data_IF_551476085081
#
_entry.id   IF_551476085081
#
_cell.length_a   1.000
_cell.length_b   1.000
_cell.length_c   1.000
_cell.angle_alpha   90.00
_cell.angle_beta   90.00
_cell.angle_gamma   90.00
#
_symmetry.space_group_name_H-M   'P 1'
#
loop_
_entity.id
_entity.type
_entity.pdbx_description
1 polymer ?
#
# COMPACT_ATOMS: atom_id res chain seq x y z
N UNK A 1 -2.61 -5.16 -24.95
CA UNK A 1 -2.59 -5.07 -24.03
C UNK A 1 -4.03 -5.37 -23.53
N UNK A 2 -4.10 -6.59 -23.17
CA UNK A 2 -5.92 -7.35 -22.84
C UNK A 2 -5.78 -6.92 -21.32
N UNK A 3 -5.92 -6.01 -20.85
CA UNK A 3 -6.39 -6.24 -18.98
C UNK A 3 -7.46 -7.93 -18.90
N UNK A 4 -7.39 -8.29 -18.04
CA UNK A 4 -8.44 -9.10 -17.53
C UNK A 4 -9.55 -8.46 -17.28
N UNK A 5 -10.61 -8.52 -18.66
CA UNK A 5 -11.74 -8.00 -18.84
C UNK A 5 -12.52 -8.25 -17.74
N UNK A 6 -12.41 -8.76 -16.42
CA UNK A 6 -12.88 -8.44 -15.09
C UNK A 6 -14.85 -7.58 -15.56
N UNK A 7 -15.55 -8.28 -15.33
CA UNK A 7 -17.20 -7.35 -15.54
C UNK A 7 -16.90 -6.06 -14.22
N UNK A 8 -16.35 -5.91 -13.31
CA UNK A 8 -16.05 -5.01 -12.71
C UNK A 8 -15.07 -4.18 -13.63
N UNK A 9 -14.29 -4.02 -13.94
CA UNK A 9 -13.53 -3.35 -14.86
C UNK A 9 -14.27 -3.05 -16.30
N UNK A 10 -15.32 -3.61 -16.55
CA UNK A 10 -16.23 -3.07 -17.77
C UNK A 10 -17.50 -2.19 -16.99
N UNK A 11 -17.14 -1.84 -15.79
CA UNK A 11 -18.47 -0.89 -14.94
C UNK A 11 -17.38 0.31 -14.31
N UNK A 12 -15.96 0.00 -14.04
CA UNK A 12 -15.14 1.15 -13.38
C UNK A 12 -13.99 1.12 -14.60
N UNK A 13 -13.88 2.32 -14.81
CA UNK A 13 -12.46 2.49 -15.79
C UNK A 13 -10.99 3.34 -15.01
N UNK A 14 -11.60 3.79 -13.52
CA UNK A 14 -10.63 3.76 -12.45
C UNK A 14 -10.89 3.33 -11.24
N UNK A 15 -10.12 3.32 -10.29
CA UNK A 15 -10.08 2.29 -9.02
C UNK A 15 -11.34 1.60 -8.93
N UNK A 16 -10.83 0.49 -9.95
CA UNK A 16 -11.80 -0.60 -9.83
C UNK A 16 -12.25 -1.26 -8.60
N UNK A 17 -11.77 -1.88 -8.09
CA UNK A 17 -11.58 -1.95 -6.59
C UNK A 17 -12.53 -1.11 -5.50
N UNK A 18 -11.58 -0.26 -5.65
CA UNK A 18 -12.59 0.69 -4.70
C UNK A 18 -13.68 1.60 -4.96
N UNK A 19 -14.10 1.54 -6.04
CA UNK A 19 -15.11 1.71 -6.31
C UNK A 19 -16.38 0.77 -5.84
N UNK A 20 -15.98 -0.50 -6.10
CA UNK A 20 -16.64 -1.74 -5.72
C UNK A 20 -16.50 -1.64 -4.35
N UNK A 21 -16.04 -1.46 -3.45
CA UNK A 21 -15.78 -1.43 -2.08
C UNK A 21 -16.85 -0.23 -1.79
N UNK A 22 -16.82 0.77 -2.55
CA UNK A 22 -18.04 1.97 -1.76
C UNK A 22 -19.39 1.32 -2.22
N UNK A 23 -19.78 0.55 -3.30
CA UNK A 23 -20.94 -0.08 -3.60
C UNK A 23 -21.26 -0.93 -2.87
N UNK A 24 -20.56 -1.59 -2.40
CA UNK A 24 -20.52 -2.53 -1.09
C UNK A 24 -21.07 -2.05 0.33
N UNK A 25 -20.29 -1.08 -0.01
CA UNK A 25 -20.86 -0.26 1.54
C UNK A 25 -22.42 0.31 1.45
N UNK A 26 -22.46 0.91 0.04
CA UNK A 26 -24.25 0.99 -0.04
C UNK A 26 -24.86 0.18 0.15
N UNK A 27 -24.75 -1.36 -0.65
CA UNK A 27 -25.37 -2.04 -0.79
C UNK A 27 -25.71 -2.50 0.97
N UNK A 28 -24.98 -2.89 2.20
CA UNK A 28 -24.99 -3.14 2.96
C UNK A 28 -26.35 -1.96 3.45
N UNK A 29 -25.89 -0.98 3.71
CA UNK A 29 -27.08 0.16 3.85
C UNK A 29 -28.04 0.51 3.56
N UNK A 30 -28.25 -0.19 2.51
CA UNK A 30 -29.87 -0.36 2.01
C UNK A 30 -30.43 -1.76 2.34
N UNK A 31 -29.67 -2.99 3.24
CA UNK A 31 -30.43 -3.68 3.85
C UNK A 31 -31.04 -3.43 4.66
N UNK A 32 -32.43 -3.83 4.93
CA UNK A 32 -33.19 -3.85 6.44
C UNK A 32 -32.66 -3.81 7.60
N UNK A 33 -32.61 -3.13 8.08
CA UNK A 33 -32.04 -3.06 9.70
C UNK A 33 -30.29 -2.95 10.04
N UNK A 34 -29.71 -2.59 8.86
CA UNK A 34 -28.75 -2.03 8.43
C UNK A 34 -28.34 -0.55 8.58
N UNK A 35 -28.97 -0.38 7.89
CA UNK A 35 -28.79 1.82 7.83
C UNK A 35 -28.51 2.50 9.33
N UNK A 36 -27.20 2.39 9.54
CA UNK A 36 -26.89 3.37 11.16
C UNK A 36 -26.96 4.27 10.56
N UNK A 37 -26.67 5.44 9.14
CA UNK A 37 -27.04 6.76 9.46
C UNK A 37 -28.65 7.41 9.15
N UNK A 38 -29.68 6.00 9.18
CA UNK A 38 -30.94 6.65 9.13
C UNK A 38 -31.56 7.75 9.76
N UNK A 39 -30.85 7.80 10.71
CA UNK A 39 -31.57 9.16 11.83
C UNK A 39 -30.71 10.08 11.14
N UNK A 40 -29.89 10.75 10.09
CA UNK A 40 -29.47 11.91 10.01
C UNK A 40 -30.96 12.08 8.53
N UNK A 41 -30.59 14.18 8.76
CA UNK A 41 -31.64 14.25 7.77
C UNK A 41 -30.84 14.08 5.61
N UNK A 42 -31.64 14.27 4.84
CA UNK A 42 -31.12 14.00 3.52
C UNK A 42 -29.99 13.97 3.14
N UNK A 43 -29.88 15.45 3.24
CA UNK A 43 -28.77 16.53 2.73
C UNK A 43 -27.16 15.99 3.90
N UNK A 44 -27.45 15.85 5.07
CA UNK A 44 -26.39 15.07 5.84
C UNK A 44 -26.02 13.72 5.62
N UNK A 45 -26.73 13.08 5.30
CA UNK A 45 -27.02 12.02 4.62
C UNK A 45 -26.12 11.45 3.39
N UNK A 46 -26.42 12.21 2.38
CA UNK A 46 -25.04 12.62 1.68
C UNK A 46 -24.04 12.86 1.37
N UNK A 47 -24.13 13.81 2.45
CA UNK A 47 -22.61 14.82 2.71
C UNK A 47 -22.14 13.13 3.33
N UNK A 48 -22.13 12.89 4.14
CA UNK A 48 -21.52 11.71 4.82
C UNK A 48 -21.03 10.54 3.76
N UNK A 49 -22.32 9.91 2.62
CA UNK A 49 -22.04 9.04 1.73
C UNK A 49 -20.84 9.88 0.52
N UNK A 50 -21.03 10.65 0.50
CA UNK A 50 -20.34 11.81 -0.31
C UNK A 50 -18.35 11.19 0.27
N UNK A 51 -18.36 11.87 1.91
CA UNK A 51 -17.39 11.69 2.26
C UNK A 51 -16.49 10.05 2.35
N UNK A 52 -17.43 9.15 2.80
CA UNK A 52 -17.36 7.81 3.15
C UNK A 52 -16.41 7.67 1.19
N UNK A 53 -17.57 7.97 0.13
CA UNK A 53 -17.21 7.06 -1.05
C UNK A 53 -15.60 8.18 -1.25
N UNK A 54 -15.19 8.81 -1.07
CA UNK A 54 -13.66 9.94 -0.83
C UNK A 54 -12.86 9.08 -0.45
N UNK A 55 -13.22 9.03 0.86
CA UNK A 55 -12.23 7.76 1.85
C UNK A 55 -11.45 6.80 1.03
N UNK A 56 -12.93 6.02 0.51
CA UNK A 56 -12.48 4.47 0.00
C UNK A 56 -11.92 4.63 -1.06
N UNK A 57 -11.99 5.59 -1.84
CA UNK A 57 -11.45 6.11 -3.21
C UNK A 57 -9.90 6.31 -2.63
N UNK A 58 -9.51 7.16 -1.74
CA UNK A 58 -8.29 7.32 -1.23
C UNK A 58 -7.89 6.30 -1.23
N UNK A 59 -8.19 5.17 -0.85
CA UNK A 59 -6.95 3.97 -0.50
C UNK A 59 -6.20 3.83 -1.61
N UNK A 60 -6.76 4.11 -3.09
CA UNK A 60 -6.48 3.74 -4.46
C UNK A 60 -4.76 4.44 -4.37
N UNK A 61 -3.69 3.73 -4.02
CA UNK A 61 -2.28 3.85 -3.81
C UNK A 61 -1.84 4.86 -5.44
N UNK A 62 -2.92 4.56 -6.04
CA UNK A 62 -2.13 5.49 -7.83
C UNK A 62 -3.02 7.17 -7.15
N UNK A 63 -3.93 7.09 -6.67
CA UNK A 63 -4.09 8.28 -6.05
C UNK A 63 -3.41 9.12 -4.82
N UNK A 64 -2.35 8.48 -4.23
CA UNK A 64 -1.72 8.71 -3.36
C UNK A 64 -0.45 9.84 -3.65
N UNK A 65 -0.10 9.43 -4.96
CA UNK A 65 1.31 10.31 -5.68
C UNK A 65 0.72 11.61 -5.67
N UNK A 66 -0.41 12.18 -6.50
CA UNK A 66 -0.68 13.68 -6.97
C UNK A 66 -1.14 14.15 -5.55
N UNK A 67 -2.31 13.21 -4.57
CA UNK A 67 -2.65 13.99 -3.29
C UNK A 67 -1.36 14.66 -2.61
N UNK A 68 -0.44 13.39 -2.25
CA UNK A 68 0.82 13.59 -1.55
C UNK A 68 1.74 15.01 -1.74
N UNK A 69 1.82 15.11 -3.47
CA UNK A 69 2.77 16.34 -4.04
C UNK A 69 1.93 17.60 -3.83
N UNK A 70 0.16 17.40 -3.32
CA UNK A 70 -0.38 18.58 -3.44
C UNK A 70 -0.30 19.49 -2.43
N UNK A 71 -0.67 18.13 -0.75
CA UNK A 71 -0.13 18.55 0.59
C UNK A 71 0.79 19.02 0.98
N UNK A 72 1.92 18.30 0.07
CA UNK A 72 3.29 18.81 0.81
C UNK A 72 3.43 20.26 0.20
N UNK A 73 2.96 21.20 -1.13
CA UNK A 73 3.03 21.90 -1.56
C UNK A 73 2.51 23.21 -0.47
N UNK A 74 1.79 22.62 -0.14
CA UNK A 74 0.74 23.64 0.73
C UNK A 74 1.35 23.63 2.25
N UNK A 75 1.85 22.56 2.83
CA UNK A 75 2.17 22.23 4.20
C UNK A 75 3.98 23.35 3.85
N UNK A 76 4.63 22.81 2.71
CA UNK A 76 5.82 23.87 2.69
C UNK A 76 5.59 25.60 2.30
N UNK A 77 4.49 25.80 2.31
CA UNK A 77 4.47 27.61 1.85
C UNK A 77 3.30 27.90 3.37
N UNK A 78 3.82 26.72 4.34
CA UNK A 78 2.77 27.50 5.92
C UNK A 78 1.29 27.92 5.36
N UNK A 79 0.67 27.56 4.28
CA UNK A 79 -0.54 27.85 4.19
C UNK A 79 -1.62 26.94 4.73
N UNK A 80 -1.25 25.70 5.33
CA UNK A 80 -2.54 24.65 5.61
C UNK A 80 -3.62 25.19 6.50
N UNK A 81 -4.64 24.80 6.48
CA UNK A 81 -6.08 25.27 7.14
C UNK A 81 -6.86 24.36 6.99
N UNK A 82 -7.00 23.61 8.23
CA UNK A 82 -8.42 22.87 8.75
C UNK A 82 -9.89 23.50 8.17
N UNK A 83 -9.77 24.84 8.16
CA UNK A 83 -11.40 25.37 7.33
C UNK A 83 -11.20 25.26 6.22
N UNK A 84 -10.61 25.02 5.45
CA UNK A 84 -10.41 25.27 4.09
C UNK A 84 -10.69 23.36 3.39
N UNK A 85 -11.84 23.61 2.89
CA UNK A 85 -12.70 22.12 2.41
C UNK A 85 -11.51 21.26 1.92
N UNK A 86 -10.78 22.06 0.62
CA UNK A 86 -9.78 21.58 0.08
C UNK A 86 -8.54 20.83 0.43
N UNK A 87 -7.63 21.81 1.76
CA UNK A 87 -6.90 21.43 2.24
C UNK A 87 -7.55 20.09 3.61
N UNK A 88 -8.62 20.37 4.16
CA UNK A 88 -9.08 19.21 4.91
C UNK A 88 -9.19 17.60 3.94
N UNK A 89 -9.99 18.13 2.62
CA UNK A 89 -9.88 16.44 1.66
C UNK A 89 -8.60 15.99 1.48
N UNK A 90 -7.37 16.92 1.18
CA UNK A 90 -6.33 16.53 0.96
C UNK A 90 -5.66 15.67 2.47
N UNK A 91 -5.36 16.53 3.36
CA UNK A 91 -5.26 15.35 4.53
C UNK A 91 -5.84 14.25 5.06
N UNK A 92 -7.41 14.10 4.58
CA UNK A 92 -8.27 12.66 5.10
C UNK A 92 -7.63 11.91 3.69
N UNK A 93 -7.71 12.23 2.40
CA UNK A 93 -6.34 11.21 1.73
C UNK A 93 -5.58 10.95 2.04
N UNK A 94 -4.30 11.39 2.55
CA UNK A 94 -3.28 10.77 2.97
C UNK A 94 -3.31 10.51 4.06
N UNK A 95 -4.22 10.61 5.44
CA UNK A 95 -4.91 10.22 6.16
C UNK A 95 -5.06 8.20 5.96
N UNK A 96 -5.97 8.42 5.09
CA UNK A 96 -6.85 7.06 4.62
C UNK A 96 -5.53 6.01 4.24
N UNK A 97 -4.49 6.59 3.27
CA UNK A 97 -3.26 6.01 2.96
C UNK A 97 -2.28 5.52 4.27
N UNK A 98 -2.68 6.50 5.01
CA UNK A 98 -1.34 6.11 5.86
C UNK A 98 -2.23 4.55 7.47
N UNK A 99 -4.08 5.05 7.11
CA UNK A 99 -4.51 3.84 8.20
C UNK A 99 -3.83 2.48 7.44
N UNK A 100 -4.29 2.26 6.25
CA UNK A 100 -4.15 1.20 5.26
C UNK A 100 -2.53 0.73 5.08
N UNK A 101 -1.32 1.49 5.08
CA UNK A 101 -0.67 1.28 5.55
C UNK A 101 0.24 0.42 6.70
N UNK A 102 -1.31 1.33 7.47
CA UNK A 102 -0.71 1.05 9.08
C UNK A 102 0.48 -0.33 9.78
N UNK A 103 0.40 -0.83 9.07
CA UNK A 103 1.38 -2.91 9.19
C UNK A 103 2.68 -1.93 9.36
N UNK A 104 3.06 -1.24 8.79
CA UNK A 104 4.57 -0.72 8.35
C UNK A 104 5.02 -0.09 9.84
N UNK A 105 4.33 -0.02 10.72
CA UNK A 105 4.26 1.23 11.68
C UNK A 105 4.29 0.19 12.82
N UNK A 106 3.64 -0.70 13.10
CA UNK A 106 3.30 -1.89 14.30
C UNK A 106 4.56 -2.09 14.83
N UNK A 107 4.93 -3.30 15.80
CA UNK A 107 5.87 -3.94 16.16
C UNK A 107 6.17 -4.78 15.18
N UNK A 108 7.93 -4.72 15.42
CA UNK A 108 8.63 -5.83 14.41
C UNK A 108 7.96 -7.13 13.80
N UNK A 109 7.44 -8.19 15.32
CA UNK A 109 7.37 -9.15 15.03
C UNK A 109 5.74 -8.85 14.38
N UNK A 110 5.01 -8.12 14.51
CA UNK A 110 3.47 -8.08 14.09
C UNK A 110 3.94 -7.52 12.55
N UNK A 111 4.41 -6.60 12.25
CA UNK A 111 4.87 -6.04 10.90
C UNK A 111 5.08 -7.10 9.96
N UNK A 112 6.47 -8.06 10.14
CA UNK A 112 6.50 -9.46 9.34
C UNK A 112 5.55 -10.27 9.41
N UNK A 113 5.00 -10.74 10.21
CA UNK A 113 3.73 -11.75 10.21
C UNK A 113 2.78 -11.29 9.00
N UNK A 114 2.37 -10.15 9.29
CA UNK A 114 1.26 -9.24 8.34
C UNK A 114 1.76 -9.26 7.00
N UNK A 115 3.63 -8.69 6.70
CA UNK A 115 4.13 -9.08 5.37
C UNK A 115 3.30 -10.15 4.32
N UNK A 116 3.88 -11.57 5.36
CA UNK A 116 4.34 -12.76 5.53
C UNK A 116 2.57 -13.64 4.52
N UNK A 117 1.53 -12.35 4.76
CA UNK A 117 0.06 -12.79 5.03
C UNK A 117 -0.08 -12.12 3.28
N UNK A 118 0.25 -10.71 3.26
CA UNK A 118 0.23 -9.85 2.22
C UNK A 118 0.81 -10.52 1.07
N UNK A 119 2.42 -11.16 1.08
CA UNK A 119 3.07 -11.48 -0.06
C UNK A 119 2.39 -13.25 -0.26
N UNK A 120 1.92 -13.62 0.69
CA UNK A 120 1.30 -15.17 0.02
C UNK A 120 -0.10 -15.10 -0.60
N UNK A 121 -0.78 -13.74 -0.49
CA UNK A 121 -1.95 -13.38 -1.60
C UNK A 121 -1.28 -12.99 -3.00
N UNK A 122 -0.20 -12.12 -2.37
CA UNK A 122 0.67 -11.62 -4.29
C UNK A 122 0.65 -12.97 -4.87
N UNK A 123 1.90 -13.88 -4.37
CA UNK A 123 1.76 -15.29 -4.73
C UNK A 123 0.51 -15.80 -5.54
N UNK A 124 -0.11 -16.14 -4.83
CA UNK A 124 -1.87 -16.51 -5.57
C UNK A 124 -1.90 -15.83 -6.66
N UNK A 125 -1.95 -14.37 -6.34
CA UNK A 125 -2.30 -13.75 -7.80
C UNK A 125 -1.33 -14.13 -8.82
N UNK A 126 0.22 -14.00 -8.77
CA UNK A 126 1.09 -14.36 -9.53
C UNK A 126 1.42 -15.66 -10.24
N UNK A 127 0.57 -16.77 -9.47
CA UNK A 127 0.36 -18.05 -10.22
C UNK A 127 -0.78 -18.08 -10.82
N UNK A 128 -2.06 -17.25 -10.65
CA UNK A 128 -3.09 -17.36 -11.30
C UNK A 128 -2.80 -16.29 -12.95
N UNK A 129 -1.95 -15.48 -12.36
CA UNK A 129 -1.39 -14.53 -13.94
C UNK A 129 -0.41 -15.88 -14.55
N UNK A 130 0.50 -16.29 -13.96
CA UNK A 130 1.02 -17.58 -15.04
C UNK A 130 0.19 -18.98 -15.66
N UNK A 131 -0.93 -19.36 -14.83
CA UNK A 131 -1.81 -20.30 -15.37
C UNK A 131 -2.35 -19.62 -16.34
N UNK A 132 -2.77 -18.13 -16.38
CA UNK A 132 -3.30 -17.65 -17.71
C UNK A 132 -2.59 -17.04 -18.68
N UNK A 133 -1.14 -17.47 -18.57
CA UNK A 133 -0.06 -17.53 -19.78
C UNK A 133 0.61 -16.06 -19.52
N UNK A 134 0.67 -15.15 -18.11
CA UNK A 134 1.05 -14.32 -18.36
C UNK A 134 2.44 -14.16 -17.12
N UNK A 135 3.27 -13.16 -17.49
CA UNK A 135 4.69 -13.63 -16.77
C UNK A 135 4.34 -12.48 -15.60
N UNK A 136 3.97 -12.75 -13.95
CA UNK A 136 3.71 -11.84 -12.82
C UNK A 136 5.34 -10.74 -12.64
N UNK A 137 5.02 -9.66 -12.08
CA UNK A 137 5.44 -8.65 -11.81
C UNK A 137 6.94 -9.39 -10.65
N UNK A 138 7.72 -9.13 -10.05
CA UNK A 138 8.69 -9.89 -9.11
C UNK A 138 7.89 -9.67 -8.01
N UNK A 139 7.16 -9.08 -7.58
CA UNK A 139 6.43 -9.04 -5.88
C UNK A 139 5.48 -10.01 -5.87
N UNK A 140 4.64 -10.33 -7.30
CA UNK A 140 4.06 -11.62 -6.88
C UNK A 140 4.72 -13.07 -7.67
N UNK A 141 5.77 -13.15 -7.83
CA UNK A 141 6.58 -13.83 -7.92
C UNK A 141 7.14 -14.92 -6.69
N UNK A 142 6.52 -16.02 -6.46
CA UNK A 142 7.15 -16.78 -5.39
C UNK A 142 8.53 -17.34 -5.58
N UNK A 143 9.16 -17.34 -6.97
CA UNK A 143 10.36 -17.92 -7.19
C UNK A 143 11.71 -17.21 -6.80
N UNK A 144 11.10 -15.09 -6.52
CA UNK A 144 11.67 -14.44 -6.11
C UNK A 144 11.39 -13.87 -5.23
N UNK A 145 10.87 -15.23 -4.15
CA UNK A 145 11.28 -14.76 -2.31
C UNK A 145 12.05 -14.05 -1.73
N UNK A 146 13.53 -14.73 -2.66
CA UNK A 146 14.67 -13.62 -1.91
C UNK A 146 14.91 -12.46 -2.15
N UNK A 147 13.93 -11.43 -2.87
CA UNK A 147 14.13 -10.16 -3.32
C UNK A 147 12.92 -9.85 -2.23
N UNK A 148 12.48 -10.33 -1.34
CA UNK A 148 11.24 -9.84 -0.52
C UNK A 148 11.68 -8.51 0.30
N UNK A 149 13.30 -8.82 1.22
CA UNK A 149 13.55 -7.90 1.88
C UNK A 149 13.85 -6.71 1.13
N UNK A 150 14.30 -6.51 -0.29
CA UNK A 150 14.98 -5.46 -0.71
C UNK A 150 13.92 -4.72 -1.07
N UNK A 151 12.42 -5.74 -1.15
CA UNK A 151 11.31 -5.09 -1.97
C UNK A 151 10.69 -3.96 -0.61
N UNK A 152 10.61 -4.55 0.55
CA UNK A 152 10.43 -4.36 1.61
C UNK A 152 10.99 -2.81 2.01
N UNK A 153 12.29 -2.60 1.59
CA UNK A 153 12.64 -1.76 2.26
C UNK A 153 12.30 -0.37 0.41
N UNK A 154 11.85 -0.85 -0.46
CA UNK A 154 11.75 -0.01 -1.63
C UNK A 154 10.05 0.25 -1.24
N UNK A 155 9.42 -0.26 -0.76
CA UNK A 155 7.81 -0.16 -0.50
C UNK A 155 7.93 0.92 0.64
N UNK A 156 8.86 0.89 1.27
CA UNK A 156 8.48 1.25 2.68
C UNK A 156 9.37 2.75 2.71
N UNK A 157 10.29 3.17 2.12
CA UNK A 157 11.32 4.13 2.08
C UNK A 157 10.60 4.98 1.06
N UNK A 158 9.85 4.46 0.23
CA UNK A 158 9.88 5.04 -1.38
C UNK A 158 8.20 5.44 -1.38
N UNK A 159 7.10 4.87 -0.48
CA UNK A 159 5.60 5.21 0.04
C UNK A 159 5.52 5.30 1.58
N UNK A 160 5.94 4.20 2.54
CA UNK A 160 5.05 4.64 3.50
C UNK A 160 5.70 5.73 4.73
N UNK A 161 7.15 5.93 4.21
CA UNK A 161 7.48 7.22 5.31
C UNK A 161 7.94 8.00 4.39
N UNK A 162 7.44 8.56 3.38
CA UNK A 162 6.56 9.74 2.86
C UNK A 162 5.37 10.04 3.56
N UNK A 163 4.76 8.80 3.33
CA UNK A 163 2.92 8.69 3.69
C UNK A 163 3.24 9.20 5.35
N UNK A 164 3.61 8.75 6.23
CA UNK A 164 3.71 9.36 7.45
C UNK A 164 4.29 11.21 7.65
N UNK A 165 5.36 11.08 6.67
CA UNK A 165 6.10 11.99 6.70
C UNK A 165 4.84 13.26 6.63
N UNK A 166 4.26 13.43 5.54
CA UNK A 166 3.44 14.28 5.15
C UNK A 166 2.26 14.50 5.50
N UNK A 167 1.66 13.61 6.41
CA UNK A 167 0.44 13.18 7.65
C UNK A 167 1.08 14.01 8.63
N UNK A 168 2.26 13.58 9.21
CA UNK A 168 3.00 14.52 10.17
C UNK A 168 3.03 16.24 10.33
N UNK A 169 2.95 16.39 9.25
CA UNK A 169 3.43 17.71 8.96
C UNK A 169 1.79 18.73 8.85
N UNK A 170 0.81 17.57 8.95
CA UNK A 170 -0.63 18.41 9.89
C UNK A 170 -1.35 17.47 10.63
N UNK A 171 -1.03 16.56 11.19
CA UNK A 171 -0.81 15.85 12.51
C UNK A 171 0.40 15.56 13.41
N UNK A 172 1.01 16.80 14.15
CA UNK A 172 2.09 16.09 14.68
C UNK A 172 2.08 14.65 15.08
N UNK A 173 1.52 14.50 16.02
CA UNK A 173 1.13 12.92 16.89
C UNK A 173 1.31 11.76 15.55
N UNK A 174 1.68 12.08 14.61
CA UNK A 174 1.78 10.97 13.37
C UNK A 174 3.03 10.82 13.10
N UNK A 175 4.05 11.56 13.89
CA UNK A 175 5.26 11.33 14.22
C UNK A 175 5.56 10.00 14.44
N UNK A 176 5.07 9.53 14.90
CA UNK A 176 5.23 7.95 15.81
C UNK A 176 5.53 7.21 15.31
N UNK A 177 4.10 7.11 14.22
CA UNK A 177 4.32 5.92 13.11
C UNK A 177 5.32 6.45 11.92
N UNK A 178 5.94 7.39 11.66
CA UNK A 178 6.98 7.74 10.89
C UNK A 178 8.46 6.96 11.69
N UNK A 179 8.97 7.22 12.53
CA UNK A 179 9.40 7.03 13.33
C UNK A 179 9.42 5.23 13.42
N UNK A 180 8.64 4.89 13.89
CA UNK A 180 8.12 2.97 14.02
C UNK A 180 8.66 2.89 12.58
N UNK A 181 7.84 3.33 11.27
CA UNK A 181 8.17 2.89 9.77
C UNK A 181 9.84 2.93 9.60
N UNK A 182 10.13 3.75 10.28
CA UNK A 182 11.70 4.06 9.50
C UNK A 182 11.91 2.85 10.68
N UNK A 183 12.53 2.74 11.73
CA UNK A 183 12.59 1.56 12.23
C UNK A 183 12.51 0.18 11.22
N UNK A 184 11.27 -0.08 11.65
CA UNK A 184 11.04 -1.33 10.92
C UNK A 184 11.31 -1.12 9.52
N UNK A 185 12.10 -0.31 8.46
CA UNK A 185 12.55 -0.34 7.32
C UNK A 185 13.91 -0.33 7.26
N UNK A 186 15.11 -0.13 8.50
CA UNK A 186 16.15 -0.44 9.04
C UNK A 186 15.91 -1.61 9.04
N UNK A 187 14.73 -2.29 9.85
CA UNK A 187 15.44 -3.95 9.93
C UNK A 187 15.13 -4.85 8.72
N UNK A 188 14.48 -4.08 7.67
CA UNK A 188 14.46 -5.06 6.54
C UNK A 188 15.93 -4.71 5.73
N UNK A 189 16.21 -3.07 5.97
CA UNK A 189 17.70 -3.37 5.02
C UNK A 189 18.68 -4.24 5.90
N UNK A 190 18.67 -4.15 7.16
CA UNK A 190 19.56 -5.55 7.99
C UNK A 190 19.28 -6.78 7.13
N UNK A 191 18.24 -7.49 6.97
CA UNK A 191 17.82 -8.63 6.32
C UNK A 191 18.11 -8.92 5.02
N UNK A 192 17.89 -7.62 3.81
CA UNK A 192 18.45 -7.34 2.71
C UNK A 192 19.82 -7.56 2.58
N UNK A 193 21.06 -6.93 3.21
CA UNK A 193 21.86 -6.98 2.99
C UNK A 193 22.49 -8.57 3.72
N UNK A 194 21.92 -9.22 4.93
CA UNK A 194 22.30 -10.78 4.79
C UNK A 194 21.92 -11.45 3.69
N UNK A 195 20.98 -11.07 3.44
CA UNK A 195 20.28 -11.96 1.53
C UNK A 195 21.25 -12.01 0.61
N UNK A 196 21.58 -10.36 0.60
CA UNK A 196 22.76 -10.36 -0.41
C UNK A 196 24.24 -11.05 -0.15
N UNK A 197 24.23 -10.96 0.91
CA UNK A 197 26.00 -11.67 1.38
C UNK A 197 25.91 -13.20 0.99
N UNK A 198 24.69 -14.25 1.57
CA UNK A 198 24.35 -15.09 1.28
C UNK A 198 24.31 -15.65 -0.19
N UNK A 199 23.90 -14.89 -1.10
CA UNK A 199 23.83 -14.91 -2.07
C UNK A 199 25.18 -14.73 -2.79
N UNK A 200 25.62 -13.98 -2.84
CA UNK A 200 27.46 -14.01 -3.18
C UNK A 200 27.89 -14.61 -3.45
N UNK A 201 28.02 -15.47 -1.59
CA UNK A 201 28.93 -16.46 -1.18
C UNK A 201 28.14 -17.86 -2.21
N UNK A 202 27.45 -18.00 -2.17
CA UNK A 202 26.69 -19.43 -2.83
C UNK A 202 27.35 -19.35 -4.03
N UNK A 203 27.01 -17.99 -4.90
CA UNK A 203 27.60 -17.58 -6.32
C UNK A 203 29.19 -18.01 -6.28
N UNK A 204 30.18 -17.17 -5.68
CA UNK A 204 31.31 -17.82 -5.59
C UNK A 204 31.42 -19.21 -5.13
N UNK A 205 31.05 -19.81 -4.53
CA UNK A 205 31.23 -21.13 -4.29
C UNK A 205 30.91 -22.16 -5.50
N UNK A 206 29.59 -21.69 -5.89
CA UNK A 206 29.30 -22.28 -7.77
C UNK A 206 30.61 -22.07 -8.45
N UNK A 207 30.80 -20.80 -8.47
CA UNK A 207 31.73 -20.63 -9.35
C UNK A 207 32.97 -21.41 -9.10
N UNK A 208 34.14 -21.81 -8.10
CA UNK A 208 34.91 -22.66 -7.44
C UNK A 208 34.92 -24.06 -8.11
N UNK A 209 33.64 -24.45 -7.37
CA UNK A 209 33.16 -26.29 -7.70
C UNK A 209 33.21 -26.64 -9.45
N UNK A 210 32.55 -24.82 -10.50
CA UNK A 210 32.78 -25.47 -11.65
C UNK A 210 34.09 -25.30 -12.43
N UNK A 211 35.11 -24.53 -11.63
CA UNK A 211 36.52 -24.27 -12.38
C UNK A 211 37.73 -25.70 -12.19
N UNK A 212 36.90 -26.48 -11.00
CA UNK A 212 37.29 -27.87 -10.67
C UNK A 212 37.12 -28.86 -11.73
N UNK A 213 36.03 -28.35 -12.18
CA UNK A 213 35.17 -29.99 -12.73
C UNK A 213 35.83 -29.66 -14.01
N UNK A 214 36.21 -28.23 -14.43
CA UNK A 214 36.60 -28.45 -15.89
C UNK A 214 38.14 -28.50 -15.89
N UNK A 215 39.07 -28.65 -14.80
CA UNK A 215 40.27 -28.90 -14.77
C UNK A 215 40.90 -30.19 -14.64
N UNK A 216 40.01 -31.16 -14.78
CA UNK A 216 40.03 -32.18 -14.52
C UNK A 216 40.40 -33.55 -15.53
#
# INVERSE_FOLDING_TARGET
>A
MKSMSTPLASIYSTSVMEHHHFNQTVTILQQDGHNILKSLHSEEYKEVLGLIKYCILATDLALFFPNKAKLNAIIKEGNFDWKNDTHRSLAQAILMTACDLIATAKPWKVQTETVKVIFEEFYEQGDAEKINGREPIPMMDRTKANELPQMQVGFMRGICVPCYETISGVIPDAEKLKERSLYNAGKWEELAEEQKKITAEAQQQSTNDATEENGS
#
